data_IF_604909601682
#
_entry.id   IF_604909601682
#
_cell.length_a   1.000
_cell.length_b   1.000
_cell.length_c   1.000
_cell.angle_alpha   90.00
_cell.angle_beta   90.00
_cell.angle_gamma   90.00
#
_symmetry.space_group_name_H-M   'P 1'
#
loop_
_entity.id
_entity.type
_entity.pdbx_description
1 polymer ?
#
# COMPACT_ATOMS: atom_id res chain seq x y z
N UNK A 1 1.75 -6.58 -7.00
CA UNK A 1 1.66 -6.21 -5.63
C UNK A 1 2.76 -4.92 -5.44
N UNK A 2 2.16 -3.68 -5.18
CA UNK A 2 3.12 -2.76 -4.69
C UNK A 2 2.60 -2.09 -3.64
N UNK A 3 3.47 -1.46 -2.61
CA UNK A 3 3.57 -0.79 -1.22
C UNK A 3 4.60 -0.27 -0.91
N UNK A 4 5.00 1.21 0.25
CA UNK A 4 6.09 1.35 0.23
C UNK A 4 7.11 0.51 1.27
N UNK A 5 6.40 -0.57 1.95
CA UNK A 5 7.00 -1.38 2.39
C UNK A 5 8.28 -2.39 1.25
N UNK A 6 7.97 -1.66 0.02
CA UNK A 6 8.72 -2.70 -1.21
C UNK A 6 10.53 -2.03 -1.32
N UNK A 7 11.18 -2.81 -0.64
CA UNK A 7 12.59 -2.10 -0.41
C UNK A 7 13.69 -2.28 -1.45
N UNK A 8 13.64 -4.07 -2.08
CA UNK A 8 14.25 -4.38 -3.40
C UNK A 8 13.68 -5.56 -3.80
N UNK A 9 14.17 -5.81 -4.93
CA UNK A 9 13.76 -7.02 -5.63
C UNK A 9 14.24 -7.71 -6.00
N UNK A 10 14.30 -9.17 -5.95
CA UNK A 10 15.23 -10.04 -5.64
C UNK A 10 15.69 -10.54 -6.57
N UNK A 11 16.59 -10.86 -6.95
CA UNK A 11 17.29 -10.90 -8.57
C UNK A 11 17.86 -10.08 -9.15
N UNK A 12 17.57 -8.70 -8.92
CA UNK A 12 18.07 -7.25 -9.62
C UNK A 12 19.34 -6.85 -8.69
N UNK A 13 20.10 -6.07 -9.53
CA UNK A 13 20.57 -5.36 -8.85
C UNK A 13 19.63 -4.12 -7.99
N UNK A 14 20.66 -3.68 -6.51
CA UNK A 14 19.55 -2.80 -5.71
C UNK A 14 19.15 -1.65 -6.08
N UNK A 15 20.34 -0.46 -7.18
CA UNK A 15 19.51 0.53 -7.56
C UNK A 15 18.76 0.24 -8.94
N UNK A 16 18.99 -0.87 -9.56
CA UNK A 16 18.08 -1.48 -10.22
C UNK A 16 15.93 -1.56 -10.10
N UNK A 17 16.23 -2.41 -8.68
CA UNK A 17 15.16 -2.89 -8.59
C UNK A 17 14.44 -1.36 -7.53
N UNK A 18 15.41 -0.69 -7.05
CA UNK A 18 15.06 0.31 -6.27
C UNK A 18 14.07 1.66 -7.15
N UNK A 19 14.87 1.92 -8.72
CA UNK A 19 13.87 2.56 -9.78
C UNK A 19 13.17 2.17 -10.23
N UNK A 20 12.56 0.53 -10.56
CA UNK A 20 11.56 -0.13 -11.00
C UNK A 20 10.70 0.27 -10.50
N UNK A 21 10.84 -0.23 -8.74
CA UNK A 21 9.79 0.22 -7.83
C UNK A 21 9.44 1.59 -7.75
N UNK A 22 9.76 2.50 -8.14
CA UNK A 22 9.55 4.00 -8.09
C UNK A 22 8.72 4.41 -9.21
N UNK A 23 9.01 3.50 -10.61
CA UNK A 23 8.81 4.17 -12.03
C UNK A 23 7.11 3.47 -11.81
N UNK A 24 7.31 2.12 -11.49
CA UNK A 24 5.67 1.31 -10.87
C UNK A 24 4.80 2.33 -10.04
N UNK A 25 5.43 2.78 -9.17
CA UNK A 25 4.86 3.54 -8.07
C UNK A 25 3.95 4.74 -8.68
N UNK A 26 4.94 5.41 -9.48
CA UNK A 26 4.67 6.67 -10.10
C UNK A 26 3.36 6.03 -11.19
N UNK A 27 3.85 4.94 -12.25
CA UNK A 27 2.66 4.67 -12.92
C UNK A 27 1.14 4.13 -12.12
N UNK A 28 1.38 3.07 -10.83
CA UNK A 28 -0.16 3.00 -10.60
C UNK A 28 -0.80 4.32 -9.79
N UNK A 29 0.06 5.21 -9.42
CA UNK A 29 -0.65 6.33 -8.52
C UNK A 29 -0.79 7.70 -9.65
N UNK A 30 -0.66 7.41 -10.79
CA UNK A 30 -1.17 8.16 -12.02
C UNK A 30 -2.77 8.83 -11.41
N UNK A 31 -3.23 9.95 -11.82
CA UNK A 31 -4.51 10.73 -11.39
C UNK A 31 -6.23 9.38 -11.66
N UNK A 32 -5.76 9.03 -12.89
CA UNK A 32 -7.16 7.96 -13.30
C UNK A 32 -7.38 6.56 -12.83
N UNK A 33 -5.85 6.80 -11.98
CA UNK A 33 -6.42 5.35 -10.98
C UNK A 33 -6.38 5.40 -9.56
N UNK A 34 -6.94 6.98 -9.25
CA UNK A 34 -6.85 7.29 -7.72
C UNK A 34 -7.84 7.58 -7.61
N UNK A 35 -9.29 7.17 -6.59
CA UNK A 35 -9.87 7.63 -5.86
C UNK A 35 -9.69 8.26 -4.37
N UNK A 36 -10.86 9.58 -4.62
CA UNK A 36 -10.07 10.56 -3.38
C UNK A 36 -11.46 10.55 -2.31
N UNK A 37 -11.35 10.22 -1.14
CA UNK A 37 -12.47 9.92 -0.11
C UNK A 37 -12.00 11.25 0.50
N UNK A 38 -13.22 12.52 0.29
CA UNK A 38 -13.30 13.31 1.27
C UNK A 38 -14.75 12.63 2.63
N UNK A 39 -13.70 12.31 3.96
CA UNK A 39 -14.02 11.81 5.19
C UNK A 39 -15.87 12.73 5.44
N UNK A 40 -16.61 12.24 6.18
CA UNK A 40 -18.02 12.68 6.60
C UNK A 40 -17.62 11.72 8.06
N UNK A 41 -18.80 12.48 9.46
CA UNK A 41 -18.48 12.16 10.21
C UNK A 41 -19.78 11.14 9.94
N UNK A 42 -19.16 9.21 11.08
CA UNK A 42 -19.96 8.61 10.65
C UNK A 42 -19.95 7.54 8.96
N UNK A 43 -18.80 8.24 8.20
CA UNK A 43 -18.30 7.16 7.21
C UNK A 43 -17.45 6.35 7.40
N UNK A 44 -17.86 4.84 6.89
CA UNK A 44 -16.72 3.57 6.44
C UNK A 44 -16.69 3.52 5.38
N UNK A 45 -15.55 3.13 5.08
CA UNK A 45 -14.63 2.86 4.19
C UNK A 45 -13.59 1.17 4.34
N UNK A 46 -14.07 0.67 3.50
CA UNK A 46 -13.48 -0.77 2.94
C UNK A 46 -13.07 -0.65 1.98
N UNK A 47 -11.78 -1.59 2.15
CA UNK A 47 -10.85 -1.41 0.61
C UNK A 47 -10.35 -2.99 0.92
N UNK A 48 -10.26 -3.68 -0.34
CA UNK A 48 -9.03 -4.87 -0.69
C UNK A 48 -7.77 -4.41 -0.51
N UNK A 49 -7.00 -4.94 0.23
CA UNK A 49 -5.37 -4.82 0.42
C UNK A 49 -4.57 -5.22 -0.57
N UNK A 50 -5.27 -6.68 -1.55
CA UNK A 50 -4.24 -7.28 -1.99
C UNK A 50 -4.80 -6.84 -3.73
N UNK A 51 -5.78 -5.59 -3.86
CA UNK A 51 -5.76 -5.20 -5.09
C UNK A 51 -5.64 -3.02 -5.01
N UNK A 52 -5.09 -3.09 -3.69
CA UNK A 52 -5.42 -1.10 -3.64
C UNK A 52 -4.28 -1.31 -2.74
N UNK A 53 -3.81 0.41 -3.21
CA UNK A 53 -2.82 0.88 -2.35
C UNK A 53 -3.35 2.24 -1.64
N UNK A 54 -2.95 2.37 -0.54
CA UNK A 54 -3.82 3.75 0.19
C UNK A 54 -2.97 4.35 0.86
N UNK A 55 -3.14 6.10 1.19
CA UNK A 55 -2.43 7.01 2.20
C UNK A 55 -3.51 7.80 2.21
N UNK A 56 -2.88 8.55 4.10
CA UNK A 56 -3.43 9.64 4.14
C UNK A 56 -2.68 10.96 3.67
N UNK A 57 -3.61 11.49 3.55
CA UNK A 57 -2.99 13.09 3.25
C UNK A 57 -2.80 13.72 4.39
N UNK A 58 -2.00 14.46 4.20
CA UNK A 58 -1.75 15.76 5.71
C UNK A 58 -2.99 16.34 5.84
N UNK A 59 -3.21 16.81 7.49
CA UNK A 59 -4.11 17.55 7.38
C UNK A 59 -3.52 18.22 9.17
N UNK A 60 -3.59 19.62 9.28
CA UNK A 60 -3.82 20.35 10.60
C UNK A 60 -4.12 19.80 11.95
N UNK A 61 -3.22 18.89 12.14
CA UNK A 61 -3.73 17.99 13.51
C UNK A 61 -3.28 18.79 14.90
N UNK A 62 -2.94 19.99 14.81
CA UNK A 62 -3.34 21.43 15.75
C UNK A 62 -4.56 21.59 16.01
N UNK A 63 -5.32 21.91 14.86
CA UNK A 63 -6.03 22.50 14.85
C UNK A 63 -7.92 21.62 14.95
N UNK A 64 -7.72 20.55 14.09
CA UNK A 64 -8.43 19.80 14.12
C UNK A 64 -8.37 18.11 14.80
N UNK A 65 -8.89 17.91 15.32
CA UNK A 65 -9.50 16.56 16.13
C UNK A 65 -9.75 15.47 15.27
N UNK A 66 -9.09 14.44 14.54
CA UNK A 66 -9.54 12.98 13.94
C UNK A 66 -9.03 11.82 14.73
N UNK A 67 -10.41 11.34 15.22
CA UNK A 67 -10.76 9.94 15.47
C UNK A 67 -11.16 8.69 14.25
N UNK A 68 -10.06 8.01 14.08
CA UNK A 68 -10.77 6.91 13.05
C UNK A 68 -9.76 5.52 13.98
N UNK A 69 -11.18 4.49 13.77
CA UNK A 69 -11.03 3.09 13.98
C UNK A 69 -10.99 2.28 12.77
N UNK A 70 -10.05 1.32 12.95
CA UNK A 70 -9.53 0.48 11.68
C UNK A 70 -9.40 -0.99 12.65
N UNK A 71 -10.33 -1.59 11.39
CA UNK A 71 -9.87 -3.02 12.22
C UNK A 71 -9.50 -3.58 10.65
N UNK A 72 -8.78 -4.81 10.84
CA UNK A 72 -8.59 -5.77 9.39
C UNK A 72 -9.20 -6.98 9.92
N UNK A 73 -8.96 -7.45 8.58
CA UNK A 73 -9.49 -8.83 8.21
C UNK A 73 -8.01 -9.95 8.23
N UNK A 74 -7.51 -10.67 8.75
CA UNK A 74 -5.95 -11.24 8.60
C UNK A 74 -6.36 -12.44 7.33
N UNK A 75 -5.34 -12.52 6.33
CA UNK A 75 -5.12 -13.09 5.37
C UNK A 75 -4.75 -14.88 5.72
N UNK A 76 -4.80 -15.67 5.08
CA UNK A 76 -4.17 -16.46 5.36
C UNK A 76 -2.99 -17.00 5.54
N UNK A 77 -1.97 -16.50 4.48
CA UNK A 77 -0.75 -16.81 4.51
C UNK A 77 -0.25 -15.08 3.09
N UNK A 78 1.05 -15.29 3.30
CA UNK A 78 1.71 -14.26 2.16
C UNK A 78 1.56 -14.61 1.13
N UNK A 79 2.20 -13.68 0.03
CA UNK A 79 1.77 -13.96 -1.10
C UNK A 79 3.22 -15.26 -1.80
N UNK A 80 3.86 -15.39 -1.51
CA UNK A 80 4.70 -16.05 -1.76
C UNK A 80 4.62 -17.86 -1.47
N UNK A 81 4.13 -17.66 0.14
CA UNK A 81 3.55 -19.12 0.16
C UNK A 81 2.31 -19.37 0.26
N UNK A 82 1.63 -18.99 -0.33
CA UNK A 82 -0.19 -18.75 -1.13
C UNK A 82 0.57 -19.78 -2.82
N UNK A 83 1.69 -19.39 -3.50
CA UNK A 83 2.13 -19.41 -4.25
C UNK A 83 3.61 -20.71 -4.52
N UNK A 84 3.56 -21.20 -2.98
CA UNK A 84 4.51 -21.81 -3.10
C UNK A 84 6.50 -21.33 -3.48
N UNK A 85 6.41 -20.10 -3.49
CA UNK A 85 7.54 -19.77 -3.78
C UNK A 85 8.21 -19.66 -2.27
N UNK A 86 9.52 -20.57 -2.79
CA UNK A 86 10.73 -20.55 -1.66
C UNK A 86 11.63 -18.75 -1.54
N UNK A 87 11.05 -18.03 -0.61
CA UNK A 87 11.95 -16.64 -0.29
C UNK A 87 13.46 -17.30 0.25
N UNK A 88 13.97 -17.17 -0.36
CA UNK A 88 15.51 -17.32 0.15
C UNK A 88 16.24 -16.28 1.14
N UNK A 89 16.41 -17.05 2.65
CA UNK A 89 16.87 -16.13 3.36
C UNK A 89 17.73 -14.84 2.57
N UNK A 90 17.17 -13.63 3.59
CA UNK A 90 18.50 -12.39 2.86
C UNK A 90 19.38 -12.49 3.56
#
# INVERSE_FOLDING_TARGET
YLASHAGRIVGMPEAQGRALIDDLIAHATQRQFVYSHRWRVHDLVMWDNRCTMHRGTEFDDLRWKRDVQRATVCDVANSCEQEGIEIAAA
#
